data_IF_606784933207
#
_entry.id   IF_606784933207
#
_cell.length_a   1.000
_cell.length_b   1.000
_cell.length_c   1.000
_cell.angle_alpha   90.00
_cell.angle_beta   90.00
_cell.angle_gamma   90.00
#
_symmetry.space_group_name_H-M   'P 1'
#
loop_
_entity.id
_entity.type
_entity.pdbx_description
1 polymer ?
#
# COMPACT_ATOMS: atom_id res chain seq x y z
N UNK A 1 11.87 9.65 16.96
CA UNK A 1 11.70 9.44 16.47
C UNK A 1 10.64 9.36 17.33
N UNK A 2 10.10 9.42 16.87
CA UNK A 2 9.32 9.27 17.64
C UNK A 2 8.66 9.02 17.58
N UNK A 3 8.47 8.71 17.76
CA UNK A 3 7.74 8.29 17.48
C UNK A 3 6.56 8.08 18.69
N UNK A 4 6.81 8.83 17.87
CA UNK A 4 5.11 8.57 18.13
C UNK A 4 4.37 7.69 18.05
N UNK A 5 4.83 6.28 18.90
CA UNK A 5 4.10 5.20 18.99
C UNK A 5 2.73 4.95 18.83
N UNK A 6 2.08 5.62 19.15
CA UNK A 6 0.45 5.61 19.48
C UNK A 6 0.15 6.17 18.47
N UNK A 7 0.44 6.64 17.39
CA UNK A 7 0.08 6.75 16.18
C UNK A 7 1.08 6.13 14.88
N UNK A 8 1.45 5.24 15.23
CA UNK A 8 2.04 4.20 13.93
C UNK A 8 0.66 4.27 12.75
N UNK A 9 1.07 4.54 11.50
CA UNK A 9 0.23 4.35 10.72
C UNK A 9 -0.65 2.80 10.14
N UNK A 10 0.40 1.72 10.70
CA UNK A 10 -0.49 0.61 10.35
C UNK A 10 -1.86 0.30 11.71
N UNK A 11 -1.45 1.24 12.38
CA UNK A 11 -3.15 1.07 13.45
C UNK A 11 -4.18 1.32 12.40
N UNK A 12 -4.14 1.89 11.59
CA UNK A 12 -5.33 2.44 10.52
C UNK A 12 -6.25 1.30 9.89
N UNK A 13 -4.95 0.19 9.55
CA UNK A 13 -5.42 -0.73 9.22
C UNK A 13 -6.74 -1.50 10.06
N UNK A 14 -8.29 -2.07 9.48
CA UNK A 14 -8.26 -3.16 10.15
C UNK A 14 -7.90 -4.23 10.37
N UNK A 15 -7.53 -4.69 11.17
CA UNK A 15 -7.18 -6.01 11.63
C UNK A 15 -7.32 -7.19 10.79
N UNK A 16 -8.70 -7.09 10.13
CA UNK A 16 -9.03 -7.98 9.05
C UNK A 16 -8.68 -7.79 7.83
N UNK A 17 -7.88 -6.63 7.22
CA UNK A 17 -7.53 -6.39 6.19
C UNK A 17 -6.98 -7.22 5.65
N UNK A 18 -6.57 -7.78 4.10
CA UNK A 18 -6.40 -8.93 3.71
C UNK A 18 -4.22 -8.24 3.41
N UNK A 19 -3.81 -9.53 3.51
CA UNK A 19 -2.05 -9.32 3.89
C UNK A 19 -1.93 -8.29 4.70
N UNK A 20 -2.15 -8.02 5.41
CA UNK A 20 -1.97 -6.95 6.68
C UNK A 20 -0.37 -7.00 7.25
N UNK A 21 -0.07 -8.28 7.34
CA UNK A 21 1.37 -8.52 7.90
C UNK A 21 2.35 -8.20 7.15
N UNK A 22 2.14 -7.74 5.95
CA UNK A 22 3.26 -7.27 4.97
C UNK A 22 2.82 -6.25 4.37
N UNK A 23 2.06 -5.56 5.37
CA UNK A 23 1.95 -3.83 4.94
C UNK A 23 3.15 -2.47 5.85
N UNK A 24 3.31 -1.90 4.65
CA UNK A 24 3.99 -0.79 5.38
C UNK A 24 4.03 0.62 4.86
N UNK A 25 4.15 1.50 5.48
CA UNK A 25 3.92 2.70 4.87
C UNK A 25 4.97 3.58 4.74
N UNK A 26 5.08 4.51 3.48
CA UNK A 26 6.40 4.98 2.74
C UNK A 26 5.94 6.53 2.94
N UNK A 27 6.60 7.56 3.00
CA UNK A 27 6.10 8.91 2.87
C UNK A 27 6.95 9.27 1.40
N UNK A 28 6.41 9.89 0.52
CA UNK A 28 7.45 10.13 -0.78
C UNK A 28 6.68 11.39 -1.34
N UNK A 29 7.91 12.51 -0.79
CA UNK A 29 7.44 13.78 -1.34
C UNK A 29 6.11 13.57 -0.15
N UNK A 30 4.75 14.59 -0.95
CA UNK A 30 3.82 14.75 0.20
C UNK A 30 2.94 13.85 0.61
N UNK A 31 3.13 12.71 -0.14
CA UNK A 31 2.21 11.27 0.22
C UNK A 31 2.72 10.52 0.72
N UNK A 32 2.22 9.76 1.63
CA UNK A 32 2.75 8.78 2.36
C UNK A 32 1.63 7.47 1.68
N UNK A 33 2.43 6.73 1.02
CA UNK A 33 1.82 5.29 0.42
C UNK A 33 1.82 3.82 1.00
N UNK A 34 0.67 3.55 1.04
CA UNK A 34 0.38 2.07 1.78
C UNK A 34 0.71 1.35 0.79
N UNK A 35 1.76 -0.21 1.21
CA UNK A 35 2.62 -0.88 0.16
C UNK A 35 2.46 -2.27 0.93
N UNK A 36 2.08 -3.11 0.28
CA UNK A 36 2.33 -4.46 0.67
C UNK A 36 3.40 -5.37 -0.10
N UNK A 37 3.97 -6.07 0.49
CA UNK A 37 5.33 -6.74 -0.11
C UNK A 37 5.48 -8.21 0.52
N UNK A 38 5.44 -9.00 -0.27
CA UNK A 38 6.13 -10.45 0.08
C UNK A 38 6.88 -11.13 -0.95
N UNK A 39 7.50 -11.99 -0.30
CA UNK A 39 7.66 -13.02 -1.22
C UNK A 39 9.56 -12.57 -1.18
N UNK A 40 10.46 -13.48 -2.69
CA UNK A 40 11.35 -13.36 -2.82
C UNK A 40 11.29 -13.68 -4.40
N UNK A 41 12.28 -12.86 -5.21
CA UNK A 41 12.76 -13.64 -6.48
C UNK A 41 12.37 -11.93 -7.60
N UNK A 42 12.34 -12.49 -8.61
CA UNK A 42 11.66 -11.08 -9.05
C UNK A 42 10.82 -10.30 -8.99
N UNK A 43 10.96 -9.07 -8.67
CA UNK A 43 9.91 -8.23 -8.45
C UNK A 43 8.77 -8.30 -9.27
N UNK A 44 7.48 -8.27 -9.43
CA UNK A 44 6.32 -7.82 -9.61
C UNK A 44 5.47 -6.79 -8.61
N UNK A 45 5.05 -5.99 -9.81
CA UNK A 45 4.33 -4.66 -9.19
C UNK A 45 2.72 -5.13 -9.44
N UNK A 46 2.04 -4.70 -8.11
CA UNK A 46 0.19 -4.58 -8.73
C UNK A 46 0.23 -3.67 -8.82
N UNK A 47 -0.60 -3.14 -9.69
CA UNK A 47 -1.53 -1.67 -9.40
C UNK A 47 -2.78 -2.10 -9.60
N UNK A 48 -3.60 -2.02 -8.69
CA UNK A 48 -5.16 -1.91 -8.80
C UNK A 48 -5.76 -0.82 -9.51
N UNK A 49 -7.24 -1.20 -10.18
CA UNK A 49 -8.15 -0.33 -11.08
C UNK A 49 -8.41 0.88 -10.06
N UNK A 50 -9.30 1.64 -10.74
CA UNK A 50 -10.20 2.85 -9.77
C UNK A 50 -11.20 2.06 -9.04
N UNK A 51 -11.13 2.75 -7.79
CA UNK A 51 -11.90 2.19 -6.95
C UNK A 51 -11.44 0.84 -5.98
N UNK A 52 -10.21 0.25 -6.60
CA UNK A 52 -10.01 -0.75 -5.75
C UNK A 52 -8.43 -0.43 -5.17
N UNK A 53 -8.03 -1.57 -4.25
CA UNK A 53 -6.80 -0.96 -3.26
C UNK A 53 -6.11 -2.53 -3.75
N UNK A 54 -4.98 -2.35 -2.12
CA UNK A 54 -4.62 -3.67 -2.10
C UNK A 54 -5.07 -5.06 -2.10
N UNK A 55 -6.23 -4.60 -1.28
CA UNK A 55 -7.10 -5.49 -1.27
C UNK A 55 -7.69 -6.03 -2.55
N UNK A 56 -7.32 -5.78 -3.76
CA UNK A 56 -7.82 -6.47 -5.00
C UNK A 56 -7.35 -7.54 -4.94
N UNK A 57 -5.97 -7.52 -4.87
CA UNK A 57 -5.20 -8.85 -4.91
C UNK A 57 -4.77 -9.95 -4.06
N UNK A 58 -5.83 -10.00 -2.65
CA UNK A 58 -5.94 -10.93 -1.92
C UNK A 58 -5.88 -11.87 -2.20
N UNK A 59 -6.56 -12.53 -3.73
CA UNK A 59 -6.76 -14.48 -3.73
C UNK A 59 -5.50 -14.80 -4.63
N UNK A 60 -4.77 -13.39 -5.08
CA UNK A 60 -3.41 -14.31 -5.97
C UNK A 60 -2.44 -13.69 -5.15
N UNK A 61 -2.00 -13.05 -4.29
CA UNK A 61 -0.53 -12.66 -3.80
C UNK A 61 -0.40 -13.53 -3.16
N UNK A 62 -0.37 -14.49 -2.54
CA UNK A 62 0.10 -15.41 -2.12
C UNK A 62 0.60 -16.74 -3.11
N UNK A 63 -0.17 -16.78 -3.95
CA UNK A 63 0.50 -17.83 -5.10
C UNK A 63 1.24 -17.01 -5.53
N UNK A 64 1.75 -15.63 -5.95
CA UNK A 64 2.72 -14.88 -6.64
C UNK A 64 3.80 -15.21 -6.18
N UNK A 65 3.29 -14.91 -4.55
CA UNK A 65 4.36 -14.73 -3.73
C UNK A 65 5.58 -15.70 -3.45
N UNK A 66 5.04 -17.15 -3.80
CA UNK A 66 5.64 -18.40 -3.68
C UNK A 66 7.30 -18.77 -5.04
N UNK A 67 7.32 -17.42 -5.81
CA UNK A 67 8.33 -17.38 -6.86
C UNK A 67 8.25 -16.28 -7.01
N UNK A 68 7.98 -15.38 -6.92
CA UNK A 68 8.36 -13.15 -7.21
C UNK A 68 8.35 -12.56 -5.85
N UNK A 69 8.83 -11.21 -6.19
CA UNK A 69 8.83 -10.35 -4.92
C UNK A 69 7.14 -9.94 -5.17
N UNK A 70 6.52 -9.84 -4.15
CA UNK A 70 5.36 -9.05 -4.98
C UNK A 70 5.31 -7.93 -4.21
N UNK A 71 4.60 -6.94 -5.21
CA UNK A 71 4.81 -5.78 -4.06
C UNK A 71 3.46 -4.99 -4.67
N UNK A 72 2.19 -4.80 -4.09
CA UNK A 72 1.07 -4.13 -4.15
C UNK A 72 1.11 -2.84 -3.67
N UNK A 73 0.67 -1.83 -4.14
CA UNK A 73 0.31 -0.21 -3.65
C UNK A 73 -0.94 0.18 -3.97
N UNK A 74 -1.56 0.76 -2.82
CA UNK A 74 -2.85 1.73 -2.81
C UNK A 74 -2.19 2.96 -3.93
N UNK A 75 -2.71 2.94 -4.92
CA UNK A 75 -2.98 4.62 -5.85
C UNK A 75 -3.31 5.55 -4.49
N UNK A 76 -2.46 6.77 -5.02
CA UNK A 76 -3.27 8.07 -4.13
C UNK A 76 -4.42 8.31 -4.03
N UNK A 77 -5.65 8.35 -3.44
CA UNK A 77 -6.60 8.31 -3.12
C UNK A 77 -7.47 6.83 -2.67
N UNK A 78 -6.39 6.00 -2.99
CA UNK A 78 -7.28 4.64 -2.23
C UNK A 78 -6.78 3.98 -1.18
N UNK A 79 -7.84 3.07 -1.16
CA UNK A 79 -7.14 2.59 0.29
C UNK A 79 -6.87 3.29 0.97
N UNK A 80 -5.41 2.52 2.17
CA UNK A 80 -4.69 3.93 2.98
C UNK A 80 -3.30 4.49 2.72
N UNK A 81 -3.31 4.51 1.39
CA UNK A 81 -2.54 5.70 0.67
C UNK A 81 -3.37 7.25 0.84
N UNK A 82 -2.72 8.33 1.06
CA UNK A 82 -2.78 9.42 1.11
C UNK A 82 -3.50 10.04 0.00
N UNK A 83 -4.57 10.67 -0.33
CA UNK A 83 -4.73 11.14 -1.38
C UNK A 83 -3.97 12.04 -1.97
N UNK A 84 -3.53 12.99 -3.26
CA UNK A 84 -2.80 13.62 -3.33
C UNK A 84 -3.00 14.63 -3.08
N UNK A 85 -2.46 15.55 -2.11
CA UNK A 85 -2.70 16.29 -1.46
C UNK A 85 -2.80 17.58 -2.43
N UNK A 86 -3.69 18.85 -1.65
CA UNK A 86 -4.06 19.99 -2.79
C UNK A 86 -3.08 20.61 -3.28
N UNK A 87 -1.64 20.66 -3.00
CA UNK A 87 -0.59 21.19 -4.12
C UNK A 87 -0.39 20.11 -5.12
N UNK A 88 -0.06 18.93 -4.30
CA UNK A 88 -0.01 17.47 -5.76
C UNK A 88 -1.19 17.63 -6.69
N UNK A 89 -2.43 17.59 -6.06
CA UNK A 89 -3.61 17.87 -6.59
C UNK A 89 -3.84 18.46 -7.63
N UNK A 90 -3.24 20.05 -7.81
CA UNK A 90 -3.09 20.64 -8.61
C UNK A 90 -2.06 20.21 -9.91
N UNK A 91 -1.20 19.32 -9.70
CA UNK A 91 -0.36 19.03 -10.90
C UNK A 91 -1.08 18.05 -11.47
N UNK A 92 -2.40 17.11 -10.60
CA UNK A 92 -2.60 16.33 -11.36
C UNK A 92 -4.08 16.49 -12.02
N UNK A 93 -4.87 18.14 -11.90
CA UNK A 93 -6.05 18.59 -11.66
C UNK A 93 -5.63 19.28 -13.62
#
# INVERSE_FOLDING_TARGET
>A
MTTNSASSPLDRLPDAWPDRGYSSFHTVGAVRWHVQQQGDGPTVLLLHGTGGSTHSWAACTASLARRYRVVAIDLPGHGFTQAADRAAGALLA
#
